data_IF_230880217952
#
_entry.id   IF_230880217952
#
_cell.length_a   1.000
_cell.length_b   1.000
_cell.length_c   1.000
_cell.angle_alpha   90.00
_cell.angle_beta   90.00
_cell.angle_gamma   90.00
#
_symmetry.space_group_name_H-M   'P 1'
#
loop_
_entity.id
_entity.type
_entity.pdbx_description
1 polymer ?
#
# COMPACT_ATOMS: atom_id res chain seq x y z
N UNK A 1 -1.53 -8.92 -21.74
CA UNK A 1 -0.19 -8.85 -20.36
C UNK A 1 -1.12 -9.33 -19.26
N UNK A 2 -0.46 -9.80 -18.31
CA UNK A 2 -0.94 -10.33 -17.20
C UNK A 2 -2.12 -9.38 -16.45
N UNK A 3 -3.74 -9.67 -15.75
CA UNK A 3 -4.15 -9.03 -15.07
C UNK A 3 -3.86 -9.19 -13.82
N UNK A 4 -3.54 -8.45 -13.39
CA UNK A 4 -3.08 -8.41 -12.00
C UNK A 4 -3.66 -8.35 -10.75
N UNK A 5 -4.20 -8.57 -9.56
CA UNK A 5 -4.66 -9.25 -8.04
C UNK A 5 -3.37 -9.48 -7.37
N UNK A 6 -4.25 -9.13 -5.92
CA UNK A 6 -3.45 -9.58 -4.49
C UNK A 6 -4.73 -10.25 -3.99
N UNK A 7 -4.20 -11.46 -3.39
CA UNK A 7 -5.40 -11.85 -2.44
C UNK A 7 -4.48 -12.00 -0.53
N UNK A 8 -5.17 -11.38 -0.37
CA UNK A 8 -4.60 -11.47 1.34
C UNK A 8 -5.68 -12.51 2.36
N UNK A 9 -4.53 -13.65 2.71
CA UNK A 9 -5.26 -14.43 3.27
C UNK A 9 -5.50 -13.90 4.92
N UNK A 10 -6.57 -13.98 5.50
CA UNK A 10 -6.43 -13.31 6.80
C UNK A 10 -5.78 -14.38 8.10
N UNK A 11 -6.03 -15.56 7.96
CA UNK A 11 -5.84 -16.26 8.96
C UNK A 11 -4.37 -17.15 8.75
N UNK A 12 -3.61 -16.18 7.79
CA UNK A 12 -1.86 -16.54 7.97
C UNK A 12 -1.65 -15.06 8.42
N UNK A 13 -2.37 -13.99 8.39
CA UNK A 13 -1.85 -12.41 8.64
C UNK A 13 -1.92 -12.68 10.26
N UNK A 14 -0.41 -12.20 10.66
CA UNK A 14 -0.06 -12.23 12.31
C UNK A 14 -0.77 -10.49 12.85
N UNK A 15 -0.90 -9.62 11.70
CA UNK A 15 -1.23 -8.31 11.84
C UNK A 15 0.47 -7.59 12.89
N UNK A 16 1.52 -8.34 12.06
CA UNK A 16 2.50 -7.62 12.49
C UNK A 16 2.76 -6.36 11.88
N UNK A 17 2.31 -5.96 10.86
CA UNK A 17 2.98 -4.54 9.97
C UNK A 17 4.10 -4.59 9.05
N UNK A 18 4.72 -5.88 8.93
CA UNK A 18 5.90 -5.87 8.47
C UNK A 18 5.70 -5.44 6.69
N UNK A 19 4.77 -5.85 6.28
CA UNK A 19 4.28 -5.21 5.27
C UNK A 19 4.10 -3.45 4.83
N UNK A 20 3.75 -2.99 5.73
CA UNK A 20 4.08 -1.17 6.05
C UNK A 20 5.40 -0.96 5.93
N UNK A 21 6.38 -1.51 6.93
CA UNK A 21 7.42 -1.29 6.92
C UNK A 21 7.93 -1.04 5.63
N UNK A 22 7.87 -2.69 5.00
CA UNK A 22 8.84 -2.69 3.68
C UNK A 22 8.19 -2.19 2.96
N UNK A 23 6.62 -1.96 2.97
CA UNK A 23 6.03 -0.54 1.39
C UNK A 23 6.83 0.95 1.29
N UNK A 24 7.50 0.98 2.63
CA UNK A 24 7.86 2.43 3.26
C UNK A 24 9.27 2.70 2.50
N UNK A 25 9.62 1.36 3.01
CA UNK A 25 11.32 1.30 2.56
C UNK A 25 11.35 1.16 0.86
N UNK A 26 11.33 0.10 -0.10
CA UNK A 26 10.74 -0.21 -1.39
C UNK A 26 10.08 1.03 -2.27
N UNK A 27 9.47 2.15 -1.22
CA UNK A 27 9.09 3.14 -2.16
C UNK A 27 9.10 4.40 -1.62
N UNK A 28 10.33 4.79 -0.91
CA UNK A 28 10.70 6.14 -0.30
C UNK A 28 9.61 6.83 0.09
N UNK A 29 8.94 6.34 0.93
CA UNK A 29 7.91 7.02 1.33
C UNK A 29 8.16 7.87 3.17
N UNK A 30 7.69 9.11 2.46
CA UNK A 30 8.02 10.11 3.85
C UNK A 30 7.21 9.54 4.96
N UNK A 31 7.44 10.33 6.40
CA UNK A 31 7.24 9.82 7.37
C UNK A 31 5.44 10.69 7.07
N UNK A 32 4.69 9.64 8.03
CA UNK A 32 3.37 10.13 8.14
C UNK A 32 2.33 9.69 7.04
N UNK A 33 3.21 8.96 5.86
CA UNK A 33 2.37 8.38 4.43
C UNK A 33 2.44 6.98 4.50
N UNK A 34 1.52 6.35 4.33
CA UNK A 34 1.57 5.01 4.16
C UNK A 34 0.50 4.43 2.79
N UNK A 35 1.58 3.66 1.80
CA UNK A 35 0.81 3.05 0.95
C UNK A 35 0.38 1.91 1.21
N UNK A 36 0.87 0.96 1.96
CA UNK A 36 0.27 -0.59 2.71
C UNK A 36 0.12 -0.05 4.20
N UNK A 37 -1.37 0.31 4.79
CA UNK A 37 -1.53 0.06 5.99
C UNK A 37 -2.81 -0.93 6.73
N UNK A 38 -3.15 -0.48 7.67
CA UNK A 38 -4.06 -1.41 8.26
C UNK A 38 -5.65 -0.51 8.61
N UNK A 39 -6.68 -1.71 8.75
CA UNK A 39 -8.04 -1.30 9.74
C UNK A 39 -7.73 -2.48 10.51
N UNK A 40 -8.05 -1.70 11.72
CA UNK A 40 -8.12 -2.61 13.43
C UNK A 40 -9.35 -2.40 13.37
N UNK A 41 -10.33 -3.25 14.33
CA UNK A 41 -11.76 -3.26 14.63
C UNK A 41 -11.66 -3.96 15.69
N UNK A 42 -12.25 -3.65 17.08
CA UNK A 42 -12.11 -4.42 18.46
C UNK A 42 -13.85 -4.10 18.94
N UNK A 43 -14.15 -5.63 18.98
CA UNK A 43 -15.71 -5.63 18.79
C UNK A 43 -15.55 -6.76 20.06
N UNK A 44 -16.97 -6.48 21.14
CA UNK A 44 -17.13 -7.39 22.01
C UNK A 44 -16.90 -6.26 22.97
N UNK A 45 -17.18 -7.14 23.99
CA UNK A 45 -17.88 -6.79 26.03
C UNK A 45 -16.61 -7.34 26.41
N UNK A 46 -15.80 -7.52 27.53
CA UNK A 46 -15.13 -8.21 28.54
C UNK A 46 -16.06 -8.87 28.84
N UNK A 47 -15.28 -10.25 29.30
CA UNK A 47 -13.71 -10.96 28.92
C UNK A 47 -14.21 -11.35 27.23
N UNK A 48 -15.21 -10.99 26.71
CA UNK A 48 -15.73 -11.77 25.44
C UNK A 48 -15.00 -10.57 24.58
N UNK A 49 -14.01 -10.20 24.71
CA UNK A 49 -13.48 -9.18 23.17
C UNK A 49 -12.84 -10.41 22.64
N UNK A 50 -12.87 -9.60 20.40
CA UNK A 50 -12.84 -9.58 19.59
C UNK A 50 -11.17 -8.74 18.34
N UNK A 51 -10.08 -9.35 18.10
CA UNK A 51 -9.54 -7.82 17.86
C UNK A 51 -9.03 -8.49 16.14
N UNK A 52 -9.47 -7.55 15.15
CA UNK A 52 -9.66 -7.97 14.15
C UNK A 52 -8.47 -7.00 13.42
N UNK A 53 -7.69 -7.62 12.45
CA UNK A 53 -6.63 -7.23 11.56
C UNK A 53 -6.28 -7.28 10.26
N UNK A 54 -6.94 -5.72 9.66
CA UNK A 54 -7.14 -6.29 7.84
C UNK A 54 -6.08 -5.63 7.49
N UNK A 55 -4.74 -6.07 6.94
CA UNK A 55 -3.77 -5.22 5.63
C UNK A 55 -4.91 -4.27 4.78
N UNK A 56 -4.80 -3.26 4.25
CA UNK A 56 -5.12 -2.44 3.04
C UNK A 56 -3.97 -1.80 2.39
N UNK A 57 -4.32 -1.53 1.46
CA UNK A 57 -3.64 -0.93 0.11
C UNK A 57 -4.69 -0.56 -1.32
N UNK A 58 -4.26 0.23 -1.87
CA UNK A 58 -4.64 0.53 -3.22
C UNK A 58 -5.48 -0.68 -3.73
N UNK A 59 -6.50 -0.36 -4.12
CA UNK A 59 -7.11 -2.23 -5.08
C UNK A 59 -6.86 -2.22 -6.33
N UNK A 60 -6.54 -1.30 -6.96
CA UNK A 60 -5.99 -1.27 -8.67
C UNK A 60 -7.93 -1.71 -9.16
N UNK A 61 -8.53 -1.06 -8.70
CA UNK A 61 -9.88 -1.08 -9.07
C UNK A 61 -9.70 -1.42 -10.88
N UNK A 62 -10.76 -2.06 -11.01
CA UNK A 62 -10.92 -2.53 -12.91
C UNK A 62 -11.86 -0.80 -12.94
N UNK A 63 -12.54 -0.66 -11.84
CA UNK A 63 -13.44 0.65 -12.59
C UNK A 63 -13.17 1.50 -11.54
N UNK A 64 -11.92 2.08 -11.78
CA UNK A 64 -11.33 3.08 -11.11
C UNK A 64 -11.78 4.63 -10.66
N UNK A 65 -12.76 5.12 -10.06
CA UNK A 65 -13.15 6.53 -9.92
C UNK A 65 -11.79 7.52 -9.92
N UNK A 66 -10.75 7.30 -9.20
CA UNK A 66 -9.51 8.15 -9.21
C UNK A 66 -9.16 8.59 -10.54
N UNK A 67 -8.95 7.48 -11.60
CA UNK A 67 -8.25 7.92 -12.63
C UNK A 67 -9.63 8.69 -13.75
N UNK A 68 -11.13 8.16 -13.63
CA UNK A 68 -11.80 9.12 -14.08
C UNK A 68 -11.71 10.27 -13.71
N UNK A 69 -11.73 11.01 -12.55
CA UNK A 69 -12.01 12.11 -11.92
C UNK A 69 -10.33 13.13 -11.95
N UNK A 70 -9.70 12.34 -12.41
CA UNK A 70 -8.68 12.99 -12.98
C UNK A 70 -8.31 13.78 -14.40
N UNK A 71 -8.18 14.81 -13.89
CA UNK A 71 -8.57 16.12 -15.17
C UNK A 71 -6.93 16.05 -15.79
N UNK A 72 -6.14 15.67 -15.57
CA UNK A 72 -4.68 15.75 -15.93
C UNK A 72 -4.23 14.48 -16.71
N UNK A 73 -5.13 13.39 -16.39
CA UNK A 73 -4.79 12.25 -16.64
C UNK A 73 -3.28 12.10 -16.40
N UNK A 74 -2.53 12.29 -14.84
CA UNK A 74 -1.82 12.08 -14.10
C UNK A 74 -1.83 10.34 -13.54
N UNK A 75 -3.46 10.32 -12.92
CA UNK A 75 -3.68 8.80 -13.11
C UNK A 75 -4.20 7.66 -14.60
N UNK A 76 -3.73 6.90 -14.01
CA UNK A 76 -4.11 6.21 -16.07
C UNK A 76 -3.99 4.37 -14.93
N UNK A 77 -4.71 3.43 -16.34
CA UNK A 77 -4.51 2.46 -16.15
C UNK A 77 -3.11 1.57 -16.72
N UNK A 78 -2.36 0.88 -16.79
CA UNK A 78 -1.46 0.41 -17.54
C UNK A 78 -1.89 -0.67 -18.20
N UNK A 79 -1.73 -1.11 -19.18
CA UNK A 79 -2.45 -2.20 -20.29
C UNK A 79 -2.74 -3.90 -19.04
N UNK A 80 -1.66 -4.13 -18.21
CA UNK A 80 -2.01 -5.15 -17.12
C UNK A 80 -2.59 -4.96 -16.13
N UNK A 81 -3.34 -3.26 -16.02
CA UNK A 81 -4.38 -3.23 -15.64
C UNK A 81 -4.22 -2.36 -13.92
N UNK A 82 -2.73 -1.98 -13.84
CA UNK A 82 -2.25 -1.59 -12.25
C UNK A 82 -2.66 -0.12 -12.56
N UNK A 83 -3.77 0.50 -11.71
CA UNK A 83 -3.57 2.15 -11.82
C UNK A 83 -2.28 2.74 -11.37
N UNK A 84 -1.90 3.64 -12.07
CA UNK A 84 -0.08 4.59 -11.83
C UNK A 84 -0.28 5.69 -12.29
N UNK A 85 -0.13 6.72 -11.24
CA UNK A 85 0.30 7.90 -11.59
C UNK A 85 1.27 8.73 -11.32
N UNK A 86 1.59 9.27 -12.46
CA UNK A 86 2.62 10.19 -13.29
C UNK A 86 2.66 11.86 -12.52
N UNK A 87 3.71 11.46 -11.23
CA UNK A 87 3.82 12.86 -10.39
C UNK A 87 4.11 14.51 -11.56
N UNK A 88 4.35 13.83 -12.80
CA UNK A 88 4.72 15.28 -13.79
C UNK A 88 3.61 15.89 -13.84
N UNK A 89 2.39 15.41 -14.75
CA UNK A 89 0.94 15.88 -15.24
C UNK A 89 0.04 16.57 -13.65
N UNK A 90 0.91 15.77 -12.32
CA UNK A 90 -0.11 15.80 -11.13
C UNK A 90 -0.09 17.38 -10.64
N UNK A 91 -1.20 17.81 -11.01
CA UNK A 91 -1.69 19.40 -10.19
C UNK A 91 -2.11 19.24 -9.24
N UNK A 92 -1.86 18.66 -8.29
CA UNK A 92 -2.60 18.36 -6.73
C UNK A 92 -3.79 19.07 -6.27
N UNK A 93 -4.87 18.78 -7.60
CA UNK A 93 -6.00 18.99 -7.31
C UNK A 93 -6.67 17.92 -6.13
N UNK A 94 -6.46 16.98 -5.45
CA UNK A 94 -6.65 15.98 -4.64
C UNK A 94 -8.20 15.20 -5.29
N UNK A 95 -8.56 15.76 -6.74
CA UNK A 95 -10.10 14.88 -6.89
C UNK A 95 -9.80 13.44 -6.81
N UNK A 96 -8.96 12.92 -7.31
CA UNK A 96 -8.70 11.78 -6.58
C UNK A 96 -8.43 11.22 -5.63
N UNK A 97 -8.40 11.48 -4.67
CA UNK A 97 -8.53 11.69 -3.00
C UNK A 97 -9.85 11.56 -2.69
N UNK A 98 -10.43 12.51 -3.16
CA UNK A 98 -12.17 12.84 -3.10
C UNK A 98 -12.90 11.39 -3.53
N UNK A 99 -12.71 11.20 -4.40
CA UNK A 99 -13.28 10.14 -5.73
C UNK A 99 -12.66 8.65 -5.04
N UNK A 100 -12.29 8.26 -4.12
CA UNK A 100 -11.31 7.44 -3.97
C UNK A 100 -11.89 6.83 -2.73
N UNK A 101 -12.63 5.37 -2.57
CA UNK A 101 -13.48 5.01 -1.57
C UNK A 101 -12.96 4.55 -0.13
N UNK A 102 -11.22 4.37 -0.64
CA UNK A 102 -10.65 3.24 0.53
C UNK A 102 -9.98 4.05 1.14
N UNK A 103 -9.65 5.69 0.74
CA UNK A 103 -8.79 6.31 1.41
C UNK A 103 -7.12 6.43 1.49
N UNK A 104 -7.06 5.86 0.40
CA UNK A 104 -5.55 4.83 -0.17
C UNK A 104 -4.97 6.09 -1.21
N UNK A 105 -5.06 6.84 -1.31
CA UNK A 105 -4.80 8.24 -2.21
C UNK A 105 -4.35 9.10 -0.97
N UNK A 106 -3.10 8.96 -1.15
CA UNK A 106 -2.29 10.19 -0.02
C UNK A 106 -1.82 11.44 -0.92
N UNK A 107 -1.43 12.66 0.22
CA UNK A 107 -1.08 13.61 -0.34
C UNK A 107 0.49 14.65 -0.04
N UNK A 108 1.21 14.76 -0.77
CA UNK A 108 1.94 15.36 -0.35
C UNK A 108 2.57 16.69 0.61
N UNK A 109 1.99 17.36 1.44
CA UNK A 109 1.60 18.75 2.23
C UNK A 109 2.58 19.29 2.27
N UNK A 110 4.13 18.49 2.75
CA UNK A 110 5.27 19.19 3.02
C UNK A 110 5.93 18.77 1.98
N UNK A 111 7.50 19.09 1.98
CA UNK A 111 8.56 18.78 1.55
C UNK A 111 9.07 17.18 1.95
N UNK A 112 8.83 16.06 1.12
CA UNK A 112 9.44 14.53 1.36
C UNK A 112 10.66 14.77 1.96
N UNK A 113 10.65 14.08 2.96
CA UNK A 113 12.26 14.28 3.79
C UNK A 113 12.75 15.54 4.13
N UNK A 114 12.02 16.64 4.18
CA UNK A 114 12.63 17.94 4.48
C UNK A 114 13.64 17.85 5.63
N UNK A 115 13.50 17.06 6.74
CA UNK A 115 14.28 16.83 7.77
C UNK A 115 15.62 16.42 7.54
N UNK A 116 15.24 15.51 7.06
CA UNK A 116 16.71 15.26 5.88
C UNK A 116 17.39 16.08 5.41
N UNK A 117 17.47 17.57 4.66
CA UNK A 117 17.83 18.67 4.68
C UNK A 117 18.40 19.62 5.82
N UNK A 118 18.66 19.66 7.10
CA UNK A 118 19.11 20.36 8.26
C UNK A 118 20.14 20.20 8.60
N UNK A 119 20.95 21.67 8.58
CA UNK A 119 22.38 21.64 8.92
C UNK A 119 22.73 21.44 10.25
N UNK A 120 21.85 21.27 11.26
CA UNK A 120 21.60 21.12 12.68
C UNK A 120 21.74 19.81 12.80
N UNK A 121 22.68 19.24 13.59
CA UNK A 121 22.40 18.20 14.22
C UNK A 121 21.70 18.22 15.34
N UNK A 122 20.97 16.85 15.53
CA UNK A 122 19.74 16.69 16.40
C UNK A 122 20.41 16.64 18.13
N UNK A 123 21.57 16.35 18.23
CA UNK A 123 22.31 16.68 19.78
C UNK A 123 23.33 17.12 19.32
N UNK A 124 24.25 18.19 19.65
CA UNK A 124 24.96 18.81 19.50
C UNK A 124 26.50 18.24 19.76
N UNK A 125 27.32 17.71 19.14
CA UNK A 125 28.27 17.12 19.61
C UNK A 125 28.11 15.12 19.73
N UNK A 126 27.47 14.80 19.70
CA UNK A 126 27.19 14.01 19.93
C UNK A 126 26.02 12.88 18.08
N UNK A 127 25.54 13.91 17.60
CA UNK A 127 25.12 13.15 15.92
C UNK A 127 25.67 14.06 14.81
N UNK A 128 25.99 13.99 13.74
CA UNK A 128 26.30 14.33 12.98
C UNK A 128 24.75 14.96 12.14
N UNK A 129 24.78 15.95 11.59
CA UNK A 129 23.27 16.95 10.40
C UNK A 129 23.21 16.18 9.92
N UNK A 130 21.80 15.98 9.10
CA UNK A 130 21.61 15.51 7.66
C UNK A 130 21.65 15.73 6.63
N UNK A 131 22.06 17.27 6.61
CA UNK A 131 23.28 17.69 5.04
C UNK A 131 24.55 17.16 5.56
N UNK A 132 25.64 17.05 6.52
CA UNK A 132 26.74 16.43 6.38
C UNK A 132 26.40 14.95 6.41
N UNK A 133 25.76 14.36 6.67
CA UNK A 133 25.20 13.04 6.04
C UNK A 133 25.29 12.90 5.12
N UNK A 134 24.44 13.14 4.15
CA UNK A 134 23.75 13.17 2.78
C UNK A 134 25.22 13.69 1.71
N UNK A 135 26.01 14.56 2.59
CA UNK A 135 27.13 15.23 1.67
C UNK A 135 28.42 14.34 1.45
N UNK A 136 28.50 13.42 2.93
CA UNK A 136 29.49 12.35 2.61
C UNK A 136 29.24 10.93 2.33
N UNK A 137 27.69 10.61 2.24
CA UNK A 137 27.63 9.88 1.22
C UNK A 137 27.10 9.79 -0.29
N UNK A 138 27.14 11.20 -0.73
CA UNK A 138 26.72 11.67 -2.65
C UNK A 138 25.40 11.27 -2.89
N UNK A 139 24.42 11.19 -1.42
CA UNK A 139 22.86 11.34 -1.58
C UNK A 139 21.74 12.89 -1.67
N UNK A 140 21.15 12.39 -2.72
CA UNK A 140 19.95 13.67 -2.41
C UNK A 140 19.18 13.28 -1.74
N UNK A 141 18.03 14.02 -0.47
CA UNK A 141 17.52 13.22 0.01
C UNK A 141 17.31 12.55 0.94
N UNK A 142 17.56 11.17 0.97
CA UNK A 142 17.36 10.21 2.60
C UNK A 142 18.52 9.53 1.74
N UNK A 143 19.63 9.05 2.80
CA UNK A 143 20.65 8.37 2.62
C UNK A 143 20.13 6.58 1.74
N UNK A 144 19.11 6.47 2.52
CA UNK A 144 18.48 4.92 2.01
C UNK A 144 17.23 5.16 1.12
N UNK A 145 17.41 5.45 0.56
CA UNK A 145 16.37 6.12 -0.44
C UNK A 145 16.82 4.60 -1.56
N UNK A 146 15.53 3.91 -1.47
CA UNK A 146 15.51 3.45 -2.78
C UNK A 146 15.98 3.58 -4.57
N UNK A 147 17.10 3.74 -4.86
CA UNK A 147 17.05 4.10 -6.58
C UNK A 147 17.32 3.32 -7.90
N UNK A 148 16.45 1.95 -7.31
CA UNK A 148 16.86 0.96 -7.95
C UNK A 148 15.28 1.00 -8.06
N UNK A 149 14.10 1.60 -8.17
CA UNK A 149 13.11 1.97 -8.70
C UNK A 149 12.57 2.05 -10.23
N UNK A 150 13.98 2.16 -10.73
CA UNK A 150 13.68 2.21 -12.25
C UNK A 150 13.19 3.80 -12.64
N UNK A 151 12.15 4.13 -13.57
CA UNK A 151 11.92 5.13 -14.78
C UNK A 151 11.08 5.57 -13.70
N UNK A 152 11.00 5.38 -12.10
CA UNK A 152 9.84 6.40 -11.62
C UNK A 152 10.63 6.97 -10.31
N UNK A 153 9.87 8.32 -10.58
CA UNK A 153 10.92 9.31 -9.49
C UNK A 153 10.57 8.47 -8.52
N UNK A 154 12.22 8.49 -7.34
CA UNK A 154 12.84 7.78 -6.09
C UNK A 154 11.95 8.90 -5.29
N UNK A 155 12.04 9.98 -5.41
CA UNK A 155 10.97 10.31 -3.72
C UNK A 155 10.25 11.70 -4.74
N UNK A 156 8.70 11.82 -4.26
CA UNK A 156 7.83 12.68 -5.24
C UNK A 156 7.97 14.06 -4.69
N UNK A 157 7.70 15.05 -5.24
CA UNK A 157 7.47 16.36 -5.37
C UNK A 157 6.14 16.49 -3.70
N UNK A 158 6.78 17.81 -3.29
CA UNK A 158 5.38 18.29 -2.74
C UNK A 158 4.55 18.61 -3.48
N UNK A 159 2.93 18.70 -3.03
CA UNK A 159 1.83 19.27 -3.90
C UNK A 159 1.37 18.17 -4.97
N UNK A 160 2.12 16.72 -4.83
CA UNK A 160 1.19 15.84 -5.21
C UNK A 160 0.97 14.20 -4.64
N UNK A 161 -0.13 14.07 -5.14
CA UNK A 161 -0.86 12.60 -4.31
C UNK A 161 0.13 11.38 -5.20
N UNK A 162 -0.01 10.52 -4.22
CA UNK A 162 1.20 9.40 -4.64
C UNK A 162 -0.02 8.02 -3.78
N UNK A 163 0.55 7.01 -4.52
CA UNK A 163 -0.78 5.77 -3.67
C UNK A 163 0.05 4.64 -4.12
N UNK A 164 -0.14 3.21 -3.56
CA UNK A 164 0.08 1.98 -3.93
C UNK A 164 -0.01 1.83 -5.43
N UNK A 165 1.24 1.30 -5.87
CA UNK A 165 1.46 1.00 -7.32
C UNK A 165 1.91 -0.38 -7.48
N UNK A 166 1.02 -1.41 -6.72
CA UNK A 166 1.81 -2.87 -7.21
C UNK A 166 3.05 -3.61 -7.17
N UNK A 167 3.80 -1.91 -6.74
CA UNK A 167 5.24 -2.43 -6.63
C UNK A 167 5.47 -2.32 -8.05
N UNK A 168 4.85 -1.87 -9.59
CA UNK A 168 4.95 -1.97 -11.06
C UNK A 168 6.84 -1.93 -11.25
N UNK A 169 7.31 -1.40 -10.40
CA UNK A 169 9.03 -0.96 -10.64
C UNK A 169 9.62 -2.52 -10.42
N UNK A 170 8.66 -3.50 -9.58
CA UNK A 170 9.61 -4.75 -9.66
C UNK A 170 8.50 -5.84 -10.15
N UNK A 171 8.10 -5.55 -10.85
CA UNK A 171 6.33 -6.68 -11.30
C UNK A 171 6.98 -6.94 -12.68
N UNK A 172 7.22 -5.89 -13.15
CA UNK A 172 7.97 -5.59 -14.90
C UNK A 172 9.12 -6.13 -14.92
N UNK A 173 10.17 -6.93 -14.19
CA UNK A 173 11.31 -7.40 -13.85
C UNK A 173 11.20 -8.52 -13.61
N UNK A 174 9.49 -9.05 -13.47
CA UNK A 174 9.72 -10.43 -13.07
C UNK A 174 9.35 -10.57 -11.22
N UNK A 175 9.68 -9.65 -10.35
CA UNK A 175 9.98 -9.70 -8.91
C UNK A 175 8.38 -9.98 -8.46
N UNK A 176 8.35 -10.38 -7.40
CA UNK A 176 7.11 -9.96 -6.69
C UNK A 176 6.73 -8.70 -5.97
N UNK A 177 5.86 -7.83 -5.52
CA UNK A 177 5.63 -6.64 -4.78
C UNK A 177 6.45 -6.95 -3.34
N UNK A 178 6.99 -6.16 -2.99
CA UNK A 178 8.20 -6.35 -1.80
C UNK A 178 7.26 -6.34 -0.36
N UNK A 179 5.91 -5.77 -0.54
CA UNK A 179 4.89 -6.25 0.55
C UNK A 179 4.17 -8.10 0.53
N UNK A 180 4.96 -8.15 -0.38
CA UNK A 180 4.54 -9.74 -0.62
C UNK A 180 5.62 -10.34 0.38
N UNK A 181 7.07 -10.19 -0.52
CA UNK A 181 7.97 -10.68 -0.17
C UNK A 181 7.99 -10.84 1.37
N UNK A 182 8.37 -10.01 2.26
CA UNK A 182 8.29 -9.51 3.33
C UNK A 182 7.25 -9.95 4.36
N UNK A 183 6.14 -10.48 3.65
CA UNK A 183 5.23 -11.15 4.70
C UNK A 183 6.07 -12.93 5.27
N UNK A 184 6.20 -12.64 6.53
CA UNK A 184 6.53 -14.01 7.25
C UNK A 184 5.71 -14.44 6.88
N UNK A 185 4.50 -14.75 6.68
CA UNK A 185 3.32 -15.77 6.91
C UNK A 185 2.65 -16.12 6.12
N UNK A 186 3.05 -15.92 4.33
CA UNK A 186 2.82 -15.65 3.17
C UNK A 186 1.47 -15.89 2.82
N UNK A 187 1.04 -14.50 3.52
CA UNK A 187 -0.47 -14.02 3.83
C UNK A 187 -0.76 -13.06 2.54
N UNK A 188 0.08 -12.67 1.93
CA UNK A 188 -0.71 -12.03 0.55
C UNK A 188 0.06 -12.80 -0.55
N UNK A 189 -0.50 -13.16 -1.20
CA UNK A 189 -0.16 -13.77 -2.61
C UNK A 189 -0.63 -12.67 -3.81
N UNK A 190 0.41 -12.52 -5.00
CA UNK A 190 0.54 -11.80 -5.54
C UNK A 190 0.48 -12.66 -7.22
N UNK A 191 -0.64 -12.28 -8.40
CA UNK A 191 -0.33 -12.70 -9.44
C UNK A 191 -1.46 -12.88 -10.71
N UNK A 192 -1.62 -13.31 -11.81
CA UNK A 192 -2.29 -13.02 -12.54
C UNK A 192 -3.82 -13.61 -12.35
N UNK A 193 -4.78 -12.82 -12.10
CA UNK A 193 -6.16 -13.34 -12.70
C UNK A 193 -6.72 -14.43 -13.49
N UNK A 194 -6.08 -13.83 -15.00
CA UNK A 194 -6.33 -14.61 -16.01
C UNK A 194 -5.75 -15.68 -16.25
N UNK A 195 -4.54 -16.35 -15.38
CA UNK A 195 -3.87 -17.50 -15.49
C UNK A 195 -4.38 -18.74 -15.09
N UNK A 196 -5.40 -19.32 -15.36
CA UNK A 196 -5.76 -20.62 -14.62
C UNK A 196 -5.13 -21.59 -13.45
N UNK A 197 -3.72 -21.46 -13.86
CA UNK A 197 -2.50 -22.21 -13.01
C UNK A 197 -2.05 -21.28 -11.42
N UNK A 198 -2.30 -19.99 -12.07
CA UNK A 198 -1.82 -19.36 -10.96
C UNK A 198 -2.65 -19.07 -9.30
N UNK A 199 -1.69 -18.93 -8.73
CA UNK A 199 -2.05 -19.08 -6.82
C UNK A 199 -3.44 -18.24 -6.47
N UNK A 200 -2.95 -16.93 -7.30
CA UNK A 200 -4.66 -16.15 -7.35
C UNK A 200 -5.57 -16.79 -7.60
N UNK A 201 -5.66 -17.40 -8.44
CA UNK A 201 -7.20 -18.11 -9.57
C UNK A 201 -7.04 -19.57 -8.58
N UNK A 202 -5.92 -20.10 -7.89
CA UNK A 202 -6.57 -21.25 -7.16
C UNK A 202 -6.79 -21.15 -5.32
N UNK A 203 -6.71 -20.00 -5.32
CA UNK A 203 -7.16 -19.72 -3.88
C UNK A 203 -8.59 -18.92 -3.89
N UNK A 204 -8.50 -18.57 -5.30
CA UNK A 204 -10.36 -17.83 -5.10
C UNK A 204 -11.26 -18.90 -5.72
N UNK A 205 -10.59 -19.84 -6.60
CA UNK A 205 -11.69 -21.20 -6.52
C UNK A 205 -11.32 -21.81 -5.03
N UNK A 206 -11.06 -22.09 -3.85
CA UNK A 206 -10.93 -22.73 -3.15
C UNK A 206 -11.79 -22.15 -1.93
N UNK A 207 -11.64 -20.75 -2.22
CA UNK A 207 -11.87 -19.85 -0.85
C UNK A 207 -12.92 -19.22 -1.43
N UNK A 208 -13.98 -18.86 -0.31
CA UNK A 208 -15.42 -17.65 -0.67
C UNK A 208 -13.88 -16.11 0.01
N UNK A 209 -14.26 -15.33 -1.43
CA UNK A 209 -13.04 -14.00 -1.09
C UNK A 209 -14.06 -12.90 -0.82
N UNK A 210 -14.05 -11.83 -0.30
CA UNK A 210 -14.58 -10.45 -0.04
C UNK A 210 -13.88 -9.73 -0.71
N UNK A 211 -14.64 -8.63 -1.22
CA UNK A 211 -13.63 -7.29 -1.56
C UNK A 211 -13.98 -6.49 -0.85
N UNK A 212 -13.25 -5.24 -0.67
CA UNK A 212 -13.58 -4.37 -0.03
C UNK A 212 -14.65 -3.36 -0.68
N UNK A 213 -15.95 -2.88 -0.34
CA UNK A 213 -16.49 -1.97 -0.99
C UNK A 213 -16.98 -2.33 -2.32
N UNK A 214 -17.17 -3.06 -2.27
CA UNK A 214 -17.81 -4.15 -3.41
C UNK A 214 -19.05 -3.92 -3.89
N UNK A 215 -20.12 -2.86 -3.07
CA UNK A 215 -21.11 -2.34 -3.23
C UNK A 215 -21.23 -1.12 -3.97
N UNK A 216 -19.62 -0.69 -4.26
CA UNK A 216 -19.71 0.67 -5.12
C UNK A 216 -18.89 0.28 -6.62
N UNK A 217 -19.26 -0.83 -7.12
CA UNK A 217 -19.12 -1.52 -8.19
C UNK A 217 -17.69 -0.38 -8.78
N UNK A 218 -17.09 -0.24 -7.82
CA UNK A 218 -15.53 -0.18 -8.60
C UNK A 218 -14.75 -1.63 -9.29
N UNK A 219 -14.85 -2.97 -9.15
CA UNK A 219 -14.20 -3.61 -8.91
C UNK A 219 -12.83 -4.04 -8.60
N UNK A 220 -12.71 -4.12 -7.33
CA UNK A 220 -10.99 -3.93 -6.77
C UNK A 220 -10.88 -5.59 -7.18
N UNK A 221 -9.38 -5.50 -6.99
CA UNK A 221 -8.24 -6.27 -7.10
C UNK A 221 -7.73 -7.10 -6.11
N UNK A 222 -8.13 -6.61 -5.16
CA UNK A 222 -7.88 -7.27 -3.94
C UNK A 222 -8.67 -7.69 -3.34
N UNK A 223 -8.48 -9.41 -3.03
CA UNK A 223 -9.27 -10.15 -2.41
C UNK A 223 -8.90 -10.51 -0.83
N UNK A 224 -10.25 -10.69 0.10
CA UNK A 224 -9.45 -10.87 0.82
C UNK A 224 -10.17 -12.36 1.33
N UNK A 225 -9.40 -13.94 1.86
CA UNK A 225 -10.30 -14.61 2.36
C UNK A 225 -10.29 -15.41 3.60
N UNK A 226 -10.88 -16.31 3.89
CA UNK A 226 -10.45 -16.82 5.56
C UNK A 226 -10.82 -15.87 6.55
N UNK A 227 -10.66 -16.03 8.04
CA UNK A 227 -10.55 -15.23 9.00
C UNK A 227 -9.40 -14.61 9.53
N UNK A 228 -9.14 -13.71 9.98
CA UNK A 228 -8.34 -13.06 11.16
C UNK A 228 -8.58 -14.21 12.64
N UNK A 229 -9.68 -14.09 13.07
CA UNK A 229 -10.36 -14.74 14.56
C UNK A 229 -10.68 -16.27 13.93
N UNK A 230 -10.39 -17.38 13.73
CA UNK A 230 -10.99 -18.34 13.43
C UNK A 230 -11.93 -18.95 13.72
N UNK A 231 -11.74 -18.66 15.57
CA UNK A 231 -13.21 -19.15 16.46
C UNK A 231 -14.55 -18.64 16.37
N UNK A 232 -15.48 -19.77 15.67
CA UNK A 232 -16.32 -19.36 15.63
C UNK A 232 -17.06 -19.66 17.70
N UNK A 233 -17.13 -18.36 17.91
CA UNK A 233 -17.92 -18.83 19.19
C UNK A 233 -19.19 -17.76 18.86
N UNK A 234 -20.04 -18.43 19.85
CA UNK A 234 -21.36 -17.84 19.83
C UNK A 234 -21.83 -16.27 19.75
N UNK A 235 -22.35 -15.62 20.16
CA UNK A 235 -21.83 -13.89 20.45
C UNK A 235 -22.45 -14.52 22.02
N UNK A 236 -21.89 -13.97 22.67
CA UNK A 236 -22.18 -13.84 24.23
C UNK A 236 -23.41 -13.03 24.25
N UNK A 237 -24.38 -13.75 24.42
CA UNK A 237 -25.70 -12.91 25.36
C UNK A 237 -24.87 -11.72 26.20
N UNK A 238 -24.83 -10.79 25.99
CA UNK A 238 -24.46 -9.40 27.03
C UNK A 238 -25.24 -9.34 27.93
N UNK A 239 -24.91 -10.00 29.15
CA UNK A 239 -25.13 -9.52 30.45
C UNK A 239 -24.35 -8.36 30.38
N UNK A 240 -25.11 -7.03 31.04
CA UNK A 240 -26.47 -7.00 31.63
C UNK A 240 -27.42 -6.10 30.45
#
# INVERSE_FOLDING_TARGET
MPNYAMVIDLHRCTGCGGCIVACKNENNLPQGINWSYKRTETLGTYPNVRFFYRPTLCNHCENAPCVRGCPTRALHKTDGGITMHDPTKCIGCRYCQANCPYGVVKYNWRKPFGDWEKEQPLIPGCTSSASELNAKLGTTGVPWANMERGKYRPVRPTGVVEKCTFCHHRVVEGLLPYCVEACPADARIFGDLDDPNSKVNELLGNYKAERLREDLGTRPKVYYIRSFNAGTYERSKGGL
#
